data_IF_256803426983
#
_entry.id   IF_256803426983
#
_cell.length_a   1.000
_cell.length_b   1.000
_cell.length_c   1.000
_cell.angle_alpha   90.00
_cell.angle_beta   90.00
_cell.angle_gamma   90.00
#
_symmetry.space_group_name_H-M   'P 1'
#
loop_
_entity.id
_entity.type
_entity.pdbx_description
1 polymer ?
#
# COMPACT_ATOMS: atom_id res chain seq x y z
N UNK A 1 60.02 19.21 -17.95
CA UNK A 1 58.78 18.62 -18.57
C UNK A 1 58.55 17.24 -18.35
N UNK A 2 57.51 17.14 -17.53
CA UNK A 2 56.72 15.87 -16.83
C UNK A 2 55.04 16.13 -17.61
N UNK A 3 54.66 15.42 -18.22
CA UNK A 3 53.55 15.00 -18.69
C UNK A 3 52.45 14.52 -17.56
N UNK A 4 51.17 15.06 -16.96
CA UNK A 4 50.22 14.63 -16.30
C UNK A 4 49.53 13.65 -16.73
N UNK A 5 49.17 12.42 -17.06
CA UNK A 5 48.18 11.48 -17.91
C UNK A 5 46.62 11.45 -16.61
N UNK A 6 45.74 12.17 -17.74
CA UNK A 6 44.26 12.38 -17.15
C UNK A 6 44.55 10.51 -17.21
N UNK A 7 43.79 10.24 -16.13
CA UNK A 7 42.98 9.02 -15.86
C UNK A 7 41.51 9.42 -16.18
N UNK A 8 40.93 9.68 -17.07
CA UNK A 8 39.36 9.56 -16.91
C UNK A 8 39.07 8.41 -17.50
N UNK A 9 38.57 7.28 -17.01
CA UNK A 9 37.62 6.23 -17.35
C UNK A 9 37.42 5.29 -15.86
N UNK A 10 36.18 6.37 -15.83
CA UNK A 10 35.16 5.34 -14.67
C UNK A 10 33.87 5.02 -16.14
N UNK A 11 33.75 4.10 -16.96
CA UNK A 11 32.73 3.61 -17.68
C UNK A 11 31.41 3.71 -16.80
N UNK A 12 30.89 4.77 -17.47
CA UNK A 12 29.42 4.67 -16.96
C UNK A 12 28.29 3.83 -17.28
N UNK A 13 28.54 2.98 -16.29
CA UNK A 13 27.42 1.70 -16.27
C UNK A 13 26.42 2.49 -16.65
N UNK A 14 25.63 1.68 -17.83
CA UNK A 14 24.09 2.19 -17.84
C UNK A 14 23.24 2.04 -16.89
N UNK A 15 23.05 3.10 -16.12
CA UNK A 15 21.58 3.10 -15.08
C UNK A 15 20.71 2.35 -15.82
N UNK A 16 20.34 0.66 -15.63
CA UNK A 16 19.43 -0.04 -16.01
C UNK A 16 18.02 -0.14 -15.07
N UNK A 17 16.95 0.29 -15.34
CA UNK A 17 15.73 0.38 -14.51
C UNK A 17 15.74 -1.24 -13.78
N UNK A 18 15.23 -1.78 -12.91
CA UNK A 18 15.10 -2.70 -12.49
C UNK A 18 14.01 -3.49 -12.68
N UNK A 19 13.87 -4.62 -12.97
CA UNK A 19 12.69 -5.42 -12.85
C UNK A 19 11.68 -5.21 -12.14
N UNK A 20 10.60 -4.84 -12.35
CA UNK A 20 9.16 -4.63 -11.36
C UNK A 20 8.93 -6.46 -10.40
N UNK A 21 8.57 -5.80 -9.00
CA UNK A 21 7.99 -6.97 -8.92
C UNK A 21 6.41 -7.76 -9.38
N UNK A 22 5.80 -6.93 -10.19
CA UNK A 22 4.44 -7.29 -10.24
C UNK A 22 4.49 -6.75 -11.79
N UNK A 23 3.67 -7.29 -12.85
CA UNK A 23 3.24 -6.97 -13.98
C UNK A 23 2.30 -5.77 -14.38
N UNK A 24 2.15 -4.87 -14.68
CA UNK A 24 1.18 -3.67 -14.84
C UNK A 24 -0.10 -4.35 -15.88
N UNK A 25 0.55 -4.99 -16.49
CA UNK A 25 -0.74 -5.14 -17.60
C UNK A 25 -2.11 -6.41 -16.73
N UNK A 26 -0.98 -7.47 -16.40
CA UNK A 26 -2.00 -8.39 -15.58
C UNK A 26 -2.89 -7.92 -14.59
N UNK A 27 -1.76 -6.77 -13.47
CA UNK A 27 -2.76 -6.33 -12.68
C UNK A 27 -3.92 -5.03 -13.27
N UNK A 28 -4.32 -4.69 -14.32
CA UNK A 28 -4.82 -3.78 -15.40
C UNK A 28 -5.93 -4.97 -15.52
N UNK A 29 -5.68 -6.16 -15.99
CA UNK A 29 -6.47 -7.19 -16.61
C UNK A 29 -7.30 -7.74 -15.26
N UNK A 30 -6.90 -7.81 -13.88
CA UNK A 30 -7.41 -8.04 -12.62
C UNK A 30 -8.62 -6.63 -12.54
N UNK A 31 -8.19 -5.22 -12.71
CA UNK A 31 -9.07 -4.55 -12.06
C UNK A 31 -10.50 -4.72 -13.47
N UNK A 32 -10.09 -5.26 -14.86
CA UNK A 32 -11.27 -5.42 -15.65
C UNK A 32 -12.18 -6.85 -14.95
N UNK A 33 -11.48 -7.75 -14.53
CA UNK A 33 -12.34 -8.48 -14.10
C UNK A 33 -13.33 -8.42 -13.15
N UNK A 34 -12.61 -7.34 -11.84
CA UNK A 34 -13.26 -7.12 -10.87
C UNK A 34 -14.67 -6.45 -11.38
N UNK A 35 -14.30 -4.92 -12.62
CA UNK A 35 -15.39 -5.05 -12.90
C UNK A 35 -16.53 -5.21 -13.74
N UNK A 36 -16.18 -6.25 -14.40
CA UNK A 36 -16.90 -7.07 -14.84
C UNK A 36 -18.06 -8.05 -13.54
N UNK A 37 -17.24 -8.61 -12.61
CA UNK A 37 -17.98 -9.08 -11.67
C UNK A 37 -19.13 -8.62 -10.85
N UNK A 38 -18.57 -6.93 -10.78
CA UNK A 38 -19.22 -6.20 -9.86
C UNK A 38 -20.80 -5.99 -11.13
N UNK A 39 -20.31 -5.56 -11.77
CA UNK A 39 -21.33 -5.14 -13.19
C UNK A 39 -21.99 -6.74 -13.35
N UNK A 40 -21.67 -7.81 -13.34
CA UNK A 40 -22.17 -9.27 -13.14
C UNK A 40 -23.85 -9.50 -11.80
N UNK A 41 -22.88 -9.48 -11.20
CA UNK A 41 -23.65 -9.45 -9.75
C UNK A 41 -24.67 -8.26 -9.60
N UNK A 42 -24.60 -7.27 -10.01
CA UNK A 42 -25.25 -6.15 -9.84
C UNK A 42 -26.56 -6.66 -11.28
N UNK A 43 -26.42 -6.68 -12.27
CA UNK A 43 -27.85 -7.52 -12.90
C UNK A 43 -28.14 -8.83 -12.31
N UNK A 44 -27.04 -9.91 -11.59
CA UNK A 44 -27.80 -10.99 -11.52
C UNK A 44 -28.37 -11.20 -9.92
N UNK A 45 -27.94 -10.22 -9.08
CA UNK A 45 -28.40 -10.73 -7.83
C UNK A 45 -28.27 -9.16 -6.78
N UNK A 46 -29.04 -8.05 -7.94
CA UNK A 46 -29.15 -7.22 -7.41
C UNK A 46 -28.31 -6.63 -6.56
N UNK A 47 -27.11 -6.73 -6.58
CA UNK A 47 -26.01 -6.31 -6.02
C UNK A 47 -25.15 -6.97 -5.33
N UNK A 48 -23.56 -6.91 -5.11
CA UNK A 48 -22.86 -7.76 -4.54
C UNK A 48 -23.12 -8.28 -3.02
N UNK A 49 -23.49 -9.22 -2.45
CA UNK A 49 -23.94 -10.39 -1.20
C UNK A 49 -22.30 -11.13 -0.68
N UNK A 50 -22.66 -11.34 0.48
CA UNK A 50 -21.19 -11.50 1.27
C UNK A 50 -20.52 -12.68 0.35
N UNK A 51 -21.01 -13.85 -0.28
CA UNK A 51 -20.40 -14.63 -1.26
C UNK A 51 -19.61 -14.22 -2.30
N UNK A 52 -20.62 -14.11 -2.73
CA UNK A 52 -20.03 -12.95 -4.39
C UNK A 52 -18.92 -12.01 -3.78
N UNK A 53 -18.59 -11.47 -3.01
CA UNK A 53 -18.11 -10.57 -2.65
C UNK A 53 -16.62 -11.54 -2.40
N UNK A 54 -16.64 -12.64 -1.73
CA UNK A 54 -15.34 -13.59 -1.68
C UNK A 54 -14.78 -14.17 -3.13
N UNK A 55 -16.14 -14.31 -3.99
CA UNK A 55 -15.58 -14.22 -5.47
C UNK A 55 -14.88 -13.46 -5.99
N UNK A 56 -15.50 -12.67 -6.04
CA UNK A 56 -15.18 -10.98 -6.47
C UNK A 56 -14.15 -10.54 -6.61
N UNK A 57 -13.13 -11.04 -4.91
CA UNK A 57 -12.01 -10.48 -4.48
C UNK A 57 -10.89 -12.18 -5.40
N UNK A 58 -11.38 -13.25 -4.85
CA UNK A 58 -10.33 -14.17 -5.62
C UNK A 58 -9.86 -14.20 -6.85
N UNK A 59 -11.31 -14.31 -7.67
CA UNK A 59 -11.21 -14.21 -9.25
C UNK A 59 -10.24 -12.91 -9.75
N UNK A 60 -10.75 -11.74 -8.96
CA UNK A 60 -9.76 -10.54 -9.26
C UNK A 60 -8.31 -10.75 -8.79
N UNK A 61 -7.69 -11.61 -7.50
CA UNK A 61 -6.61 -11.38 -7.72
C UNK A 61 -5.81 -13.27 -8.09
N UNK A 62 -6.60 -13.90 -9.06
CA UNK A 62 -6.31 -15.58 -9.34
C UNK A 62 -5.24 -15.31 -10.81
N UNK A 63 -5.32 -13.95 -12.20
CA UNK A 63 -4.12 -13.90 -12.89
C UNK A 63 -3.08 -13.36 -12.14
N UNK A 64 -2.81 -12.73 -11.45
CA UNK A 64 -1.68 -12.24 -10.61
C UNK A 64 -0.96 -13.24 -10.05
N UNK A 65 -1.72 -14.24 -8.93
CA UNK A 65 -1.09 -15.12 -8.66
C UNK A 65 -0.84 -16.10 -9.65
N UNK A 66 -1.43 -16.68 -10.79
CA UNK A 66 -1.14 -17.23 -12.26
C UNK A 66 0.25 -16.64 -12.66
N UNK A 67 0.44 -15.87 -12.74
CA UNK A 67 1.29 -14.77 -13.25
C UNK A 67 2.50 -15.14 -12.17
N UNK A 68 2.48 -14.93 -10.98
CA UNK A 68 3.82 -14.62 -10.18
C UNK A 68 4.35 -16.44 -9.89
N UNK A 69 3.47 -17.71 -10.06
CA UNK A 69 3.80 -18.81 -9.83
C UNK A 69 4.07 -19.17 -11.53
N UNK A 70 4.11 -18.89 -12.91
CA UNK A 70 4.81 -19.31 -13.90
C UNK A 70 5.78 -18.65 -14.31
N UNK A 71 5.60 -17.00 -14.04
CA UNK A 71 6.85 -15.82 -14.57
C UNK A 71 7.18 -15.50 -13.48
N UNK A 72 6.60 -15.11 -12.20
CA UNK A 72 6.64 -13.87 -11.47
C UNK A 72 8.60 -14.69 -10.34
N UNK A 73 8.36 -16.19 -10.39
CA UNK A 73 9.06 -16.95 -9.35
C UNK A 73 10.74 -16.31 -9.65
N UNK A 74 11.36 -16.16 -10.38
CA UNK A 74 12.78 -16.26 -11.09
C UNK A 74 12.74 -15.03 -10.87
N UNK A 75 12.13 -13.88 -10.65
CA UNK A 75 12.56 -12.10 -10.74
C UNK A 75 12.15 -12.06 -9.07
N UNK A 76 11.79 -12.39 -8.59
CA UNK A 76 11.90 -12.33 -7.29
C UNK A 76 12.56 -13.04 -6.12
N UNK A 77 13.03 -11.89 -5.17
CA UNK A 77 13.94 -12.40 -3.90
C UNK A 77 14.42 -13.72 -3.92
N UNK A 78 14.68 -14.62 -4.84
CA UNK A 78 14.90 -16.57 -4.26
C UNK A 78 15.11 -16.51 -3.12
N UNK A 79 15.51 -15.95 -2.23
CA UNK A 79 16.08 -15.98 -0.71
C UNK A 79 14.63 -16.39 0.08
N UNK A 80 13.41 -16.10 0.10
CA UNK A 80 12.56 -16.20 0.63
C UNK A 80 11.06 -16.91 0.17
N UNK A 81 11.76 -17.40 -1.24
CA UNK A 81 10.58 -17.80 -1.76
C UNK A 81 10.55 -19.30 -1.02
N UNK A 82 9.18 -19.95 -1.00
CA UNK A 82 9.05 -20.91 -0.39
C UNK A 82 8.94 -22.10 -1.96
N UNK A 83 9.50 -22.88 -1.76
CA UNK A 83 10.34 -23.76 -3.10
C UNK A 83 9.20 -24.57 -3.19
N UNK A 84 8.63 -24.86 -4.38
CA UNK A 84 7.51 -25.79 -4.99
C UNK A 84 8.05 -27.24 -4.32
N UNK A 85 9.18 -27.76 -4.14
CA UNK A 85 9.34 -29.26 -3.44
C UNK A 85 9.92 -28.87 -2.12
N UNK A 86 9.89 -30.15 -1.80
CA UNK A 86 9.83 -29.60 -0.25
C UNK A 86 11.53 -29.71 -0.06
N UNK A 87 12.15 -29.31 0.51
CA UNK A 87 13.39 -29.05 1.45
C UNK A 87 14.31 -29.93 2.39
N UNK A 88 12.53 -30.08 3.13
CA UNK A 88 13.30 -30.98 4.19
C UNK A 88 11.68 -31.78 4.77
N UNK A 89 12.33 -32.38 5.31
CA UNK A 89 10.88 -33.41 6.17
C UNK A 89 10.31 -32.96 7.09
N UNK A 90 9.07 -32.73 7.29
CA UNK A 90 7.62 -32.94 8.08
C UNK A 90 8.40 -32.56 9.50
N UNK A 91 8.10 -31.60 10.53
CA UNK A 91 8.81 -31.25 11.86
C UNK A 91 7.35 -30.65 12.38
N UNK A 92 6.36 -32.01 13.24
CA UNK A 92 5.33 -31.39 14.06
C UNK A 92 5.43 -30.26 15.05
N UNK A 93 6.54 -30.83 15.88
CA UNK A 93 7.38 -29.68 16.75
C UNK A 93 7.32 -28.18 16.02
N UNK A 94 7.87 -28.06 15.00
CA UNK A 94 8.07 -26.77 14.77
C UNK A 94 7.21 -26.31 14.27
N UNK A 95 6.05 -27.16 13.47
CA UNK A 95 4.82 -26.85 12.70
C UNK A 95 3.51 -26.09 13.86
N UNK A 96 3.33 -26.85 14.87
CA UNK A 96 2.85 -26.89 16.10
C UNK A 96 2.73 -25.35 17.19
N UNK A 97 4.71 -24.87 16.78
CA UNK A 97 5.09 -23.78 17.46
C UNK A 97 4.44 -22.40 16.34
N UNK A 98 5.13 -22.38 15.30
CA UNK A 98 4.21 -21.74 14.44
C UNK A 98 2.60 -21.99 14.21
N UNK A 99 1.92 -22.42 14.40
CA UNK A 99 0.54 -22.24 14.49
C UNK A 99 -0.14 -21.97 15.84
N UNK A 100 0.55 -22.21 17.21
CA UNK A 100 0.74 -21.29 18.15
C UNK A 100 1.05 -19.96 17.93
N UNK A 101 1.89 -19.48 17.33
CA UNK A 101 2.32 -18.34 17.06
C UNK A 101 1.17 -17.38 16.34
N UNK A 102 0.85 -17.69 15.09
CA UNK A 102 -0.55 -17.45 14.80
C UNK A 102 -1.37 -17.27 15.67
N UNK A 103 -2.12 -18.77 16.13
CA UNK A 103 -3.41 -18.12 16.79
C UNK A 103 -3.08 -17.47 17.99
N UNK A 104 -1.94 -16.91 18.36
CA UNK A 104 -1.69 -16.27 19.64
C UNK A 104 -2.02 -14.77 19.22
N UNK A 105 -1.13 -14.12 17.61
CA UNK A 105 -1.66 -13.61 17.36
C UNK A 105 -2.93 -13.04 17.09
N UNK A 106 -3.21 -13.80 16.24
CA UNK A 106 -5.15 -13.83 16.57
C UNK A 106 -5.94 -13.07 17.83
N UNK A 107 -5.34 -14.05 18.64
CA UNK A 107 -5.98 -13.93 19.95
C UNK A 107 -5.85 -12.56 20.60
N UNK A 108 -4.25 -11.96 20.12
CA UNK A 108 -3.46 -10.63 20.54
C UNK A 108 -4.72 -9.37 19.99
N UNK A 109 -4.46 -9.55 18.83
CA UNK A 109 -5.05 -8.70 17.51
C UNK A 109 -7.15 -8.07 18.07
N UNK A 110 -7.72 -9.85 18.49
CA UNK A 110 -9.15 -9.91 19.12
C UNK A 110 -9.25 -8.99 19.98
N UNK A 111 -8.11 -9.48 21.37
CA UNK A 111 -8.05 -8.46 22.45
C UNK A 111 -8.19 -6.89 22.27
N UNK A 112 -6.91 -6.75 20.99
CA UNK A 112 -6.74 -4.95 21.10
C UNK A 112 -8.04 -4.28 20.20
N UNK A 113 -8.52 -4.98 19.94
CA UNK A 113 -10.30 -4.96 18.92
C UNK A 113 -11.32 -4.72 19.84
N UNK A 114 -11.29 -5.50 21.21
CA UNK A 114 -11.90 -5.10 21.92
C UNK A 114 -11.64 -4.52 22.93
N UNK A 115 -10.94 -4.21 23.47
CA UNK A 115 -9.98 -3.27 23.89
C UNK A 115 -10.40 -1.33 23.83
N UNK A 116 -10.28 -1.49 22.49
CA UNK A 116 -10.20 -0.18 21.91
C UNK A 116 -11.74 0.36 21.08
N UNK A 117 -12.45 1.27 22.01
CA UNK A 117 -13.51 1.70 21.83
C UNK A 117 -13.67 2.14 20.04
N UNK A 118 -13.06 2.01 19.41
CA UNK A 118 -13.43 3.17 18.13
C UNK A 118 -13.74 1.81 17.28
N UNK A 119 -13.11 0.37 17.53
CA UNK A 119 -13.31 -1.28 16.82
C UNK A 119 -14.91 -1.20 16.86
N UNK A 120 -15.34 -0.19 18.12
CA UNK A 120 -16.94 -0.60 18.12
C UNK A 120 -18.10 0.16 17.44
N UNK A 121 -17.26 1.36 16.68
CA UNK A 121 -18.42 1.89 15.30
C UNK A 121 -18.84 1.41 14.24
N UNK A 122 -19.77 1.85 14.30
CA UNK A 122 -21.08 0.78 13.47
C UNK A 122 -20.23 0.94 11.85
N UNK A 123 -19.28 1.91 11.81
CA UNK A 123 -18.02 1.77 10.48
C UNK A 123 -17.58 0.21 10.53
N UNK A 124 -17.36 -0.47 11.52
CA UNK A 124 -16.45 -1.55 11.71
C UNK A 124 -17.34 -2.76 11.82
N UNK A 125 -18.78 -2.59 11.93
CA UNK A 125 -19.06 -3.90 12.16
C UNK A 125 -19.81 -4.79 10.80
N UNK A 126 -19.26 -4.62 9.54
CA UNK A 126 -19.35 -5.14 8.50
C UNK A 126 -18.20 -5.72 8.03
N UNK A 127 -17.43 -5.40 8.47
CA UNK A 127 -15.97 -6.13 9.14
C UNK A 127 -16.10 -6.92 9.95
N UNK A 128 -16.65 -6.68 11.25
CA UNK A 128 -16.98 -8.08 12.00
C UNK A 128 -17.58 -8.99 11.82
N UNK A 129 -18.79 -8.80 10.64
CA UNK A 129 -19.58 -9.84 10.19
C UNK A 129 -18.39 -10.90 9.30
N UNK A 130 -17.96 -10.15 8.29
CA UNK A 130 -16.86 -11.53 7.63
C UNK A 130 -15.91 -11.86 8.31
N UNK A 131 -15.20 -11.30 9.23
CA UNK A 131 -14.18 -11.37 9.84
C UNK A 131 -14.90 -12.88 10.66
N UNK A 132 -15.63 -12.94 11.46
CA UNK A 132 -16.40 -14.11 12.05
C UNK A 132 -16.75 -15.14 11.04
N UNK A 133 -17.61 -14.92 10.01
CA UNK A 133 -17.49 -16.05 8.79
C UNK A 133 -16.38 -16.77 8.37
N UNK A 134 -15.39 -16.28 7.53
CA UNK A 134 -14.31 -16.72 7.68
C UNK A 134 -13.19 -17.03 8.51
N UNK A 135 -13.46 -16.51 9.70
CA UNK A 135 -11.82 -17.01 10.70
C UNK A 135 -11.86 -17.88 10.58
N UNK A 136 -13.21 -18.91 11.39
CA UNK A 136 -12.86 -20.52 11.54
C UNK A 136 -12.39 -21.82 10.48
N UNK A 137 -12.59 -21.01 9.16
CA UNK A 137 -12.04 -21.14 7.50
C UNK A 137 -10.58 -21.31 7.59
N UNK A 138 -10.10 -20.16 7.88
CA UNK A 138 -8.78 -19.22 8.06
C UNK A 138 -7.84 -19.84 9.00
N UNK A 139 -8.42 -20.58 10.13
CA UNK A 139 -7.55 -21.03 11.11
C UNK A 139 -7.66 -22.79 10.87
N UNK A 140 -8.19 -23.14 9.96
CA UNK A 140 -8.66 -24.41 9.95
C UNK A 140 -7.80 -24.95 8.61
N UNK A 141 -7.64 -24.11 7.14
CA UNK A 141 -7.12 -23.41 6.21
C UNK A 141 -5.60 -23.49 6.69
N UNK A 142 -4.82 -22.83 8.01
CA UNK A 142 -3.98 -22.40 8.09
C UNK A 142 -2.79 -23.79 8.64
N UNK A 143 -3.47 -25.10 9.32
CA UNK A 143 -2.78 -26.18 9.63
C UNK A 143 -2.02 -26.87 8.24
N UNK A 144 -2.61 -26.90 7.54
CA UNK A 144 -2.08 -27.69 6.41
C UNK A 144 -1.12 -26.75 5.53
N UNK A 145 -1.55 -25.32 5.58
CA UNK A 145 -0.64 -24.33 4.65
C UNK A 145 0.23 -23.84 5.54
N UNK A 146 0.56 -24.25 7.35
CA UNK A 146 1.32 -24.19 7.78
C UNK A 146 2.91 -24.90 7.40
N UNK A 147 2.06 -26.17 7.69
CA UNK A 147 3.18 -27.31 7.46
C UNK A 147 3.44 -27.64 6.39
N UNK A 148 2.80 -27.39 4.55
CA UNK A 148 3.66 -27.39 3.12
C UNK A 148 4.40 -26.50 3.77
N UNK A 149 4.26 -25.20 3.69
CA UNK A 149 5.13 -23.81 3.73
C UNK A 149 6.31 -23.93 5.03
N UNK A 150 6.21 -24.83 5.71
CA UNK A 150 7.36 -25.11 6.57
C UNK A 150 8.26 -25.76 6.10
N UNK A 151 8.05 -26.94 5.06
CA UNK A 151 8.78 -27.80 4.36
C UNK A 151 9.50 -26.80 3.44
N UNK A 152 9.33 -26.00 2.57
CA UNK A 152 9.30 -25.50 1.48
C UNK A 152 10.37 -24.12 1.36
N UNK A 153 10.19 -23.68 2.94
CA UNK A 153 11.29 -22.10 3.09
C UNK A 153 12.61 -22.39 3.16
N UNK A 154 13.25 -21.50 3.00
CA UNK A 154 15.01 -21.76 3.15
C UNK A 154 15.04 -22.13 4.54
N UNK A 155 14.35 -20.84 5.49
CA UNK A 155 15.43 -20.83 6.88
C UNK A 155 13.16 -21.24 7.72
N UNK A 156 13.43 -22.07 8.35
CA UNK A 156 11.39 -22.41 8.39
C UNK A 156 11.67 -22.08 10.11
N UNK A 157 12.69 -21.68 10.71
CA UNK A 157 12.75 -20.26 12.27
C UNK A 157 12.04 -18.96 11.89
N UNK A 158 10.96 -18.98 11.42
CA UNK A 158 10.02 -17.15 10.67
C UNK A 158 9.73 -16.39 11.94
N UNK A 159 9.48 -15.70 12.01
CA UNK A 159 8.57 -14.69 12.96
C UNK A 159 7.74 -15.38 13.66
N UNK A 160 6.31 -16.39 13.30
CA UNK A 160 5.43 -17.13 13.76
C UNK A 160 6.36 -17.95 14.68
N UNK A 161 7.14 -18.82 14.27
CA UNK A 161 8.11 -19.86 15.39
C UNK A 161 8.55 -19.18 16.07
N UNK A 162 9.68 -17.94 16.56
CA UNK A 162 9.45 -16.97 17.34
C UNK A 162 8.66 -16.39 18.55
N UNK A 163 7.74 -16.45 18.06
CA UNK A 163 6.66 -15.68 18.00
C UNK A 163 5.89 -16.68 18.81
N UNK A 164 5.73 -17.84 18.80
CA UNK A 164 5.13 -18.68 19.28
C UNK A 164 6.01 -19.35 20.26
N UNK A 165 7.49 -19.69 20.19
CA UNK A 165 8.47 -19.69 21.43
C UNK A 165 8.03 -19.17 22.34
N UNK A 166 8.28 -17.59 22.24
CA UNK A 166 7.41 -16.38 22.58
C UNK A 166 6.31 -16.27 23.32
N UNK A 167 5.43 -16.78 22.69
CA UNK A 167 4.10 -17.50 23.79
C UNK A 167 3.88 -18.69 24.77
N UNK A 168 4.93 -19.98 24.39
CA UNK A 168 4.95 -21.14 25.36
C UNK A 168 6.15 -20.85 26.59
N UNK A 169 6.40 -19.35 26.33
CA UNK A 169 7.26 -18.63 27.65
C UNK A 169 9.13 -19.32 27.59
N UNK A 170 9.59 -19.40 26.17
CA UNK A 170 10.73 -20.13 26.17
C UNK A 170 11.37 -18.48 25.19
N UNK A 171 12.07 -17.81 26.21
CA UNK A 171 13.02 -16.52 26.17
C UNK A 171 14.00 -17.11 25.65
N UNK A 172 14.57 -18.28 25.99
CA UNK A 172 16.15 -18.19 25.58
C UNK A 172 16.49 -18.66 23.99
N UNK A 173 15.57 -18.89 23.08
CA UNK A 173 15.91 -19.72 21.90
C UNK A 173 15.24 -18.78 21.39
N UNK A 174 14.42 -17.37 21.89
CA UNK A 174 13.93 -16.27 20.91
C UNK A 174 14.55 -14.92 20.57
N UNK A 175 14.60 -15.34 19.58
CA UNK A 175 15.14 -13.97 18.78
C UNK A 175 14.56 -12.69 18.68
N UNK A 176 14.50 -11.46 19.36
CA UNK A 176 13.98 -10.33 19.25
C UNK A 176 13.35 -9.52 18.18
N UNK A 177 14.34 -9.49 17.32
CA UNK A 177 14.23 -8.91 15.81
C UNK A 177 13.05 -9.61 15.33
N UNK A 178 12.78 -10.87 15.13
CA UNK A 178 11.31 -12.20 14.47
C UNK A 178 10.42 -11.51 15.28
N UNK A 179 10.49 -11.20 16.64
CA UNK A 179 9.16 -11.01 16.87
C UNK A 179 8.87 -9.08 17.30
N UNK A 180 10.03 -8.27 17.06
CA UNK A 180 9.50 -7.13 16.41
C UNK A 180 8.93 -6.93 15.32
N UNK A 181 9.60 -7.59 14.47
CA UNK A 181 9.13 -7.47 13.04
C UNK A 181 7.57 -7.95 12.86
N UNK A 182 7.43 -9.23 13.67
CA UNK A 182 6.29 -9.99 13.83
C UNK A 182 4.96 -8.82 14.58
N UNK A 183 5.38 -8.17 15.28
CA UNK A 183 4.27 -7.63 16.00
C UNK A 183 3.87 -5.95 15.19
N UNK A 184 4.96 -5.57 14.19
CA UNK A 184 4.78 -4.24 13.43
C UNK A 184 3.76 -4.76 12.42
N UNK A 185 4.57 -6.02 11.92
CA UNK A 185 3.58 -6.33 10.56
C UNK A 185 2.29 -6.53 10.64
N UNK A 186 1.82 -7.21 12.44
CA UNK A 186 0.54 -7.31 12.13
C UNK A 186 0.18 -6.49 12.73
N UNK A 187 0.27 -5.18 13.51
CA UNK A 187 -0.16 -4.03 14.38
C UNK A 187 -0.26 -3.20 12.82
N UNK A 188 0.25 -3.21 11.39
CA UNK A 188 -0.12 -2.69 10.19
C UNK A 188 -1.38 -3.33 9.37
N UNK A 189 -1.21 -4.46 9.79
CA UNK A 189 -2.60 -5.61 9.14
C UNK A 189 -3.76 -5.06 10.10
N UNK A 190 -3.72 -5.39 11.34
CA UNK A 190 -4.71 -5.14 12.32
C UNK A 190 -4.83 -3.47 12.67
N UNK A 191 -3.95 -2.86 11.87
CA UNK A 191 -4.97 -1.38 11.97
C UNK A 191 -5.39 -1.04 10.09
N UNK A 192 -4.63 -1.28 8.99
CA UNK A 192 -5.24 -0.90 7.88
C UNK A 192 -6.27 -2.04 7.10
N UNK A 193 -6.58 -3.21 7.39
CA UNK A 193 -7.29 -4.24 7.12
C UNK A 193 -8.88 -3.64 6.89
N UNK A 194 -8.68 -3.68 8.52
CA UNK A 194 -10.33 -2.82 8.80
C UNK A 194 -10.98 -1.74 8.26
N UNK A 195 -9.90 -1.05 8.25
CA UNK A 195 -10.31 0.09 8.11
C UNK A 195 -10.56 0.42 6.45
N UNK A 196 -9.69 -0.50 4.81
CA UNK A 196 -9.56 -0.61 3.88
C UNK A 196 -10.83 -1.17 3.51
N UNK A 197 -11.34 -2.38 3.85
CA UNK A 197 -12.65 -3.20 4.24
C UNK A 197 -13.73 -2.82 4.04
N UNK A 198 -13.83 -1.69 5.50
CA UNK A 198 -14.81 -1.04 5.48
C UNK A 198 -15.30 0.08 4.60
N UNK A 199 -14.30 0.73 4.33
CA UNK A 199 -14.37 1.79 2.93
C UNK A 199 -14.63 1.03 1.16
N UNK A 200 -14.25 -0.14 1.37
CA UNK A 200 -14.40 -0.46 -0.08
C UNK A 200 -15.85 -1.03 0.11
N UNK A 201 -16.23 -1.33 1.48
CA UNK A 201 -17.81 -2.25 1.49
C UNK A 201 -18.82 -0.94 1.36
N UNK A 202 -18.14 0.36 2.31
CA UNK A 202 -19.45 1.41 1.52
C UNK A 202 -19.67 1.24 0.58
N UNK A 203 -17.97 1.76 -0.30
CA UNK A 203 -18.54 2.02 -1.83
C UNK A 203 -19.11 1.12 -2.56
N UNK A 204 -19.05 -0.39 -2.12
CA UNK A 204 -19.45 -1.57 -2.89
C UNK A 204 -21.13 -1.52 -2.91
N UNK A 205 -21.29 -0.97 -1.30
CA UNK A 205 -22.43 -0.39 -1.34
C UNK A 205 -23.70 0.41 -1.83
N UNK A 206 -22.80 1.46 -2.29
CA UNK A 206 -23.06 2.53 -3.18
C UNK A 206 -23.64 2.41 -4.13
N UNK A 207 -22.53 1.11 -4.69
CA UNK A 207 -22.90 1.31 -6.54
C UNK A 207 -24.08 -0.27 -6.55
N UNK A 208 -24.17 -1.30 -5.63
CA UNK A 208 -25.34 -1.82 -5.22
C UNK A 208 -26.88 -0.76 -5.28
N UNK A 209 -26.52 -0.16 -4.78
CA UNK A 209 -28.21 1.03 -4.17
C UNK A 209 -28.15 1.89 -5.57
N UNK A 210 -26.93 2.27 -6.08
CA UNK A 210 -26.58 3.73 -7.28
C UNK A 210 -28.04 2.60 -8.52
N UNK A 211 -28.90 3.67 -9.00
CA UNK A 211 -29.60 3.89 -10.15
C UNK A 211 -28.43 4.25 -10.82
N UNK A 212 -28.17 3.31 -12.29
CA UNK A 212 -27.04 4.11 -13.28
C UNK A 212 -28.06 4.99 -14.58
N UNK A 213 -29.12 4.99 -14.40
CA UNK A 213 -30.08 5.52 -15.15
C UNK A 213 -30.08 7.28 -14.70
N UNK A 214 -29.74 7.79 -13.61
CA UNK A 214 -29.97 8.76 -12.68
C UNK A 214 -28.12 9.43 -13.47
N UNK A 215 -27.64 8.34 -14.34
CA UNK A 215 -26.29 9.28 -14.94
C UNK A 215 -26.53 9.84 -16.19
N UNK A 216 -27.29 11.46 -15.45
CA UNK A 216 -27.67 12.17 -16.80
C UNK A 216 -26.77 12.93 -17.34
N UNK A 217 -26.24 13.82 -16.34
CA UNK A 217 -25.25 14.64 -16.96
C UNK A 217 -23.48 14.48 -16.27
N UNK A 218 -22.74 15.51 -16.65
CA UNK A 218 -21.33 15.12 -16.24
C UNK A 218 -21.33 15.14 -14.64
N UNK A 219 -22.17 15.56 -13.88
CA UNK A 219 -21.88 16.21 -11.94
C UNK A 219 -22.04 14.80 -12.26
N UNK A 220 -23.51 13.55 -12.31
CA UNK A 220 -23.68 12.33 -11.66
C UNK A 220 -22.88 11.40 -12.09
N UNK A 221 -22.25 11.77 -13.62
CA UNK A 221 -20.84 10.89 -13.58
C UNK A 221 -19.64 10.97 -13.27
N UNK A 222 -19.29 12.20 -12.89
CA UNK A 222 -17.98 12.85 -12.06
C UNK A 222 -18.16 11.84 -10.44
N UNK A 223 -19.46 12.00 -9.98
CA UNK A 223 -19.20 11.46 -8.72
C UNK A 223 -20.05 9.94 -8.44
N UNK A 224 -19.89 9.61 -9.77
CA UNK A 224 -20.14 7.85 -10.35
C UNK A 224 -18.24 7.28 -10.60
N UNK A 225 -17.87 8.30 -11.55
CA UNK A 225 -16.48 7.52 -11.42
C UNK A 225 -15.39 8.22 -10.44
N UNK A 226 -15.71 9.22 -9.60
CA UNK A 226 -14.82 9.16 -8.39
C UNK A 226 -14.85 7.96 -7.98
N UNK A 227 -16.00 8.13 -7.29
CA UNK A 227 -16.18 6.56 -6.21
C UNK A 227 -15.25 5.27 -6.37
N UNK A 228 -15.76 5.36 -8.71
CA UNK A 228 -15.26 3.62 -8.29
C UNK A 228 -13.50 3.65 -8.46
N UNK A 229 -12.87 5.00 -9.40
CA UNK A 229 -11.80 5.47 -8.90
C UNK A 229 -11.15 4.72 -6.94
N UNK A 230 -11.88 5.92 -6.46
CA UNK A 230 -10.86 4.64 -5.10
C UNK A 230 -11.62 3.59 -4.48
N UNK A 231 -12.74 3.03 -5.32
CA UNK A 231 -13.21 1.55 -5.06
C UNK A 231 -12.37 0.26 -5.64
N UNK A 232 -11.46 0.71 -6.77
CA UNK A 232 -10.31 0.34 -7.07
C UNK A 232 -9.06 -0.01 -5.91
N UNK A 233 -8.80 1.35 -5.69
CA UNK A 233 -7.91 1.83 -4.94
C UNK A 233 -8.22 1.19 -3.47
N UNK A 234 -9.16 0.82 -3.20
CA UNK A 234 -9.29 0.01 -1.79
C UNK A 234 -9.50 -1.39 -2.04
N UNK A 235 -10.21 -1.70 -3.10
CA UNK A 235 -10.29 -3.38 -3.12
C UNK A 235 -8.35 -3.89 -3.51
N UNK A 236 -7.48 -3.02 -4.35
CA UNK A 236 -5.81 -3.44 -4.17
C UNK A 236 -5.56 -3.58 -2.59
N UNK A 237 -5.65 -2.28 -1.85
CA UNK A 237 -5.58 -2.37 -0.35
C UNK A 237 -6.25 -3.35 0.12
N UNK A 238 -7.42 -4.06 0.04
CA UNK A 238 -7.92 -5.29 1.09
C UNK A 238 -7.09 -6.53 0.44
N UNK A 239 -6.82 -7.06 -1.06
CA UNK A 239 -6.16 -7.91 -1.34
C UNK A 239 -4.85 -7.88 -1.23
N UNK A 240 -4.32 -6.79 -0.81
CA UNK A 240 -2.62 -6.26 -0.84
C UNK A 240 -2.43 -6.83 0.80
N UNK A 241 -3.68 -6.53 1.84
CA UNK A 241 -3.27 -7.36 3.38
C UNK A 241 -3.99 -8.51 3.17
N UNK A 242 -5.03 -8.84 2.50
CA UNK A 242 -5.69 -10.51 2.85
C UNK A 242 -4.77 -11.71 2.35
N UNK A 243 -4.03 -10.75 1.04
CA UNK A 243 -3.07 -12.44 0.43
C UNK A 243 -1.20 -12.04 0.72
N UNK A 244 -1.34 -12.03 2.08
CA UNK A 244 0.34 -12.04 2.64
C UNK A 244 0.88 -13.41 3.04
N UNK A 245 0.72 -14.08 1.46
CA UNK A 245 1.52 -15.40 1.74
C UNK A 245 2.36 -15.84 0.92
N UNK A 246 3.22 -16.84 1.93
CA UNK A 246 4.39 -17.14 1.82
C UNK A 246 4.60 -17.88 0.37
N UNK A 247 3.48 -19.01 -0.17
CA UNK A 247 3.33 -19.79 -1.09
C UNK A 247 3.45 -18.39 -2.96
N UNK A 248 3.45 -17.38 -2.53
CA UNK A 248 2.87 -16.51 -3.52
C UNK A 248 3.75 -15.43 -3.46
N UNK A 249 5.04 -15.85 -2.38
CA UNK A 249 6.50 -14.83 -2.36
C UNK A 249 6.14 -13.31 -1.99
N UNK A 250 4.51 -13.14 -1.38
CA UNK A 250 4.03 -11.82 -1.31
C UNK A 250 3.86 -11.89 0.45
N UNK A 251 4.51 -11.99 1.23
CA UNK A 251 5.10 -11.61 2.94
C UNK A 251 5.57 -10.30 2.66
N UNK A 252 5.10 -9.73 3.59
CA UNK A 252 5.92 -8.60 4.16
C UNK A 252 7.47 -9.31 4.50
N UNK A 253 8.24 -8.25 3.80
CA UNK A 253 10.27 -8.65 4.12
C UNK A 253 9.88 -7.73 5.44
N UNK A 254 9.82 -6.39 5.40
CA UNK A 254 10.57 -5.42 6.52
C UNK A 254 9.21 -4.39 6.60
N UNK A 255 9.48 -4.05 7.83
CA UNK A 255 8.28 -2.84 8.42
C UNK A 255 9.27 -1.78 8.06
N UNK A 256 8.48 -0.35 8.16
CA UNK A 256 9.22 1.05 8.56
C UNK A 256 9.72 0.79 10.01
N UNK A 257 11.53 0.97 9.73
CA UNK A 257 11.59 0.90 11.34
C UNK A 257 11.51 2.17 12.34
N UNK A 258 11.51 3.26 12.03
CA UNK A 258 11.65 4.71 12.37
C UNK A 258 9.83 5.28 12.84
N UNK A 259 10.36 5.73 14.02
CA UNK A 259 8.90 5.82 14.48
C UNK A 259 7.95 7.31 13.72
N UNK A 260 9.20 8.39 13.23
CA UNK A 260 8.77 9.27 12.65
C UNK A 260 7.93 8.72 11.22
N UNK A 261 8.59 7.51 10.32
CA UNK A 261 7.73 6.88 9.22
C UNK A 261 5.95 6.57 9.84
N UNK A 262 6.38 6.03 10.44
CA UNK A 262 4.76 5.53 11.43
C UNK A 262 3.76 6.76 11.35
N UNK A 263 4.16 8.11 12.71
CA UNK A 263 3.52 8.95 12.45
C UNK A 263 3.22 9.73 11.32
N UNK A 264 3.91 10.26 10.45
CA UNK A 264 3.58 10.09 8.74
C UNK A 264 2.67 9.86 7.90
N UNK A 265 3.04 8.62 8.32
CA UNK A 265 1.48 7.49 7.73
C UNK A 265 0.58 7.58 8.09
N UNK A 266 0.25 7.18 9.50
CA UNK A 266 -0.54 7.25 10.46
C UNK A 266 -1.89 8.44 10.64
N UNK A 267 -1.07 9.59 10.41
CA UNK A 267 -1.58 10.96 10.23
C UNK A 267 -2.66 11.20 9.62
N UNK A 268 -2.15 10.78 8.07
CA UNK A 268 -3.08 10.68 6.70
C UNK A 268 -4.39 10.07 6.85
N UNK A 269 -4.82 8.47 7.91
CA UNK A 269 -6.11 7.74 7.86
C UNK A 269 -6.80 8.12 9.03
N UNK A 270 -8.16 7.67 9.31
CA UNK A 270 -8.97 7.58 10.03
C UNK A 270 -8.57 6.42 11.46
N UNK A 271 -8.80 6.96 12.47
CA UNK A 271 -9.93 8.70 13.46
C UNK A 271 -8.35 9.28 13.16
N UNK A 272 -7.16 9.22 13.04
CA UNK A 272 -6.35 10.32 13.39
C UNK A 272 -6.83 11.68 12.65
N UNK A 273 -6.50 11.64 11.14
CA UNK A 273 -6.65 12.85 9.88
C UNK A 273 -8.15 13.10 10.34
N UNK A 274 -9.23 12.77 10.62
CA UNK A 274 -10.34 13.84 10.85
C UNK A 274 -10.99 14.25 12.05
N UNK A 275 -10.84 13.23 13.13
CA UNK A 275 -10.99 13.63 14.34
C UNK A 275 -9.82 14.26 15.36
N UNK A 276 -8.37 14.04 15.21
CA UNK A 276 -7.86 15.05 15.58
C UNK A 276 -7.00 16.16 14.88
N UNK A 277 -6.49 15.95 13.40
CA UNK A 277 -5.73 16.73 12.43
C UNK A 277 -6.68 17.74 11.73
N UNK A 278 -7.69 17.33 11.04
CA UNK A 278 -8.05 18.18 9.89
C UNK A 278 -9.18 18.72 10.29
N UNK A 279 -10.00 18.42 11.54
CA UNK A 279 -10.83 19.60 11.88
C UNK A 279 -10.31 20.35 12.80
N UNK A 280 -9.36 20.65 13.67
CA UNK A 280 -8.65 21.36 14.57
C UNK A 280 -7.37 22.02 13.88
N UNK A 281 -6.76 21.75 12.67
CA UNK A 281 -5.58 22.40 12.24
C UNK A 281 -5.28 22.14 11.35
N UNK A 282 -5.88 21.50 10.16
CA UNK A 282 -5.67 21.43 8.87
C UNK A 282 -7.20 21.87 8.17
N UNK A 283 -7.91 22.52 8.74
CA UNK A 283 -8.59 22.76 7.83
C UNK A 283 -8.86 23.76 7.22
N UNK A 284 -8.29 23.24 5.65
CA UNK A 284 -7.98 24.23 4.11
C UNK A 284 -9.08 23.91 3.44
N UNK A 285 -10.17 23.67 4.12
CA UNK A 285 -11.57 23.84 3.11
C UNK A 285 -12.57 24.47 3.33
N UNK A 286 -13.21 25.87 3.07
CA UNK A 286 -13.86 26.93 3.58
C UNK A 286 -15.48 26.45 2.72
N UNK A 287 -16.04 25.61 2.93
CA UNK A 287 -17.02 25.30 2.02
C UNK A 287 -17.05 25.83 0.29
N UNK A 288 -16.25 26.40 0.10
CA UNK A 288 -16.25 26.52 -1.50
C UNK A 288 -15.01 25.69 -2.34
N UNK A 289 -15.49 24.84 -3.19
CA UNK A 289 -14.81 24.06 -3.90
C UNK A 289 -15.21 24.34 -5.63
N UNK A 290 -14.16 23.35 -5.93
CA UNK A 290 -14.26 23.65 -7.83
C UNK A 290 -15.69 23.61 -8.12
N UNK A 291 -16.45 22.50 -8.28
CA UNK A 291 -17.81 22.37 -8.58
C UNK A 291 -18.43 24.23 -7.80
N UNK A 292 -18.22 24.68 -7.05
CA UNK A 292 -18.71 26.09 -7.07
C UNK A 292 -18.20 26.88 -7.59
N UNK A 293 -16.98 27.42 -7.82
CA UNK A 293 -16.04 27.48 -8.80
C UNK A 293 -16.42 27.94 -10.28
N UNK A 294 -17.22 26.43 -10.71
CA UNK A 294 -17.07 26.06 -12.56
C UNK A 294 -18.67 26.18 -12.83
N UNK A 295 -19.41 26.33 -11.29
CA UNK A 295 -21.16 26.26 -11.45
C UNK A 295 -21.32 27.11 -12.76
N UNK A 296 -22.39 27.02 -13.44
CA UNK A 296 -23.24 27.45 -14.50
C UNK A 296 -22.16 27.38 -16.05
N UNK A 297 -21.38 27.12 -15.86
CA UNK A 297 -19.93 27.04 -16.74
C UNK A 297 -19.50 25.26 -17.63
N UNK A 298 -20.30 24.30 -18.26
CA UNK A 298 -20.71 23.41 -18.12
C UNK A 298 -19.44 23.06 -19.07
N UNK A 299 -18.90 23.75 -19.49
CA UNK A 299 -17.88 23.35 -20.40
C UNK A 299 -16.65 23.86 -19.63
N UNK A 300 -16.29 24.53 -19.11
CA UNK A 300 -14.74 24.31 -17.99
C UNK A 300 -15.16 23.75 -16.65
N UNK A 301 -16.53 23.51 -15.91
CA UNK A 301 -16.63 22.26 -15.48
C UNK A 301 -16.18 20.81 -16.21
N UNK A 302 -16.35 20.39 -16.91
CA UNK A 302 -16.36 19.10 -17.44
C UNK A 302 -14.65 19.40 -17.49
N UNK A 303 -14.20 20.10 -18.59
CA UNK A 303 -12.22 19.84 -18.64
C UNK A 303 -12.00 20.17 -17.29
N UNK A 304 -11.85 20.71 -16.01
CA UNK A 304 -11.78 20.58 -14.90
C UNK A 304 -12.04 19.14 -13.99
N UNK A 305 -13.46 19.09 -13.75
CA UNK A 305 -13.44 17.86 -13.12
C UNK A 305 -12.77 16.15 -13.97
N UNK A 306 -12.81 16.17 -15.43
CA UNK A 306 -11.94 15.55 -15.82
C UNK A 306 -10.33 15.20 -15.96
N UNK A 307 -9.92 17.06 -15.39
CA UNK A 307 -8.51 16.37 -15.02
C UNK A 307 -8.41 16.31 -13.41
N UNK A 308 -9.19 16.12 -13.02
CA UNK A 308 -9.33 15.78 -11.57
C UNK A 308 -9.57 13.86 -11.59
N UNK A 309 -10.67 13.60 -12.22
CA UNK A 309 -10.58 12.12 -12.47
C UNK A 309 -9.27 11.20 -13.12
N UNK A 310 -8.87 12.23 -14.07
CA UNK A 310 -7.04 11.68 -14.48
C UNK A 310 -6.41 11.50 -13.29
N UNK A 311 -6.28 12.89 -12.15
CA UNK A 311 -5.02 12.58 -11.32
C UNK A 311 -5.47 11.63 -10.22
N UNK A 312 -7.00 11.45 -10.01
CA UNK A 312 -7.11 10.43 -8.95
C UNK A 312 -7.17 9.08 -9.71
N UNK A 313 -7.14 8.73 -10.92
CA UNK A 313 -7.31 7.49 -12.07
C UNK A 313 -5.47 7.35 -11.71
N UNK A 314 -4.86 8.21 -11.42
CA UNK A 314 -3.20 8.13 -11.90
C UNK A 314 -2.58 7.28 -10.75
N UNK A 315 -3.81 8.10 -8.93
CA UNK A 315 -3.76 7.61 -8.19
C UNK A 315 -3.66 6.68 -8.01
N UNK A 316 -4.97 5.89 -8.08
CA UNK A 316 -5.27 4.90 -7.96
C UNK A 316 -4.70 3.61 -8.74
N UNK A 317 -4.47 3.90 -10.10
CA UNK A 317 -3.04 3.01 -10.61
C UNK A 317 -2.00 3.23 -10.08
N UNK A 318 -1.37 3.90 -9.15
CA UNK A 318 -0.40 3.64 -8.60
C UNK A 318 -0.21 2.45 -7.82
N UNK A 319 -1.46 2.50 -6.84
CA UNK A 319 -1.83 1.37 -5.86
C UNK A 319 -2.09 -0.13 -6.39
N UNK A 320 -3.09 -0.07 -8.36
CA UNK A 320 -2.93 -1.22 -9.12
C UNK A 320 -1.65 -1.57 -9.28
N UNK A 321 -0.41 -0.67 -9.39
CA UNK A 321 0.85 -1.44 -10.06
C UNK A 321 1.24 -2.00 -8.91
N UNK A 322 1.29 -1.94 -7.75
CA UNK A 322 1.43 -3.07 -6.51
C UNK A 322 0.55 -4.46 -6.39
N UNK A 323 -0.30 -4.48 -7.28
CA UNK A 323 -0.98 -5.58 -7.12
C UNK A 323 -1.71 -6.01 -5.99
N UNK A 324 -1.66 -7.30 -5.40
CA UNK A 324 -1.80 -8.12 -4.36
C UNK A 324 -0.56 -7.83 -3.38
N UNK A 325 0.66 -7.01 -3.54
CA UNK A 325 1.33 -6.71 -2.91
C UNK A 325 0.98 -5.35 -2.25
N UNK A 326 0.28 -4.62 -2.65
CA UNK A 326 0.41 -3.52 -2.32
C UNK A 326 0.38 -3.63 -0.29
N UNK A 327 0.77 -2.23 0.35
CA UNK A 327 0.99 -2.42 1.65
C UNK A 327 1.65 -1.01 2.19
N UNK A 328 1.27 -0.31 3.15
CA UNK A 328 1.34 0.79 3.50
C UNK A 328 2.73 0.46 4.93
N UNK A 329 3.75 1.00 4.99
CA UNK A 329 5.11 1.04 5.85
C UNK A 329 5.48 -0.68 5.84
N UNK A 330 5.58 -1.21 4.55
CA UNK A 330 6.02 -2.55 4.40
C UNK A 330 7.16 -2.05 2.91
N UNK A 331 7.74 -2.99 2.73
CA UNK A 331 8.87 -3.49 1.67
C UNK A 331 8.05 -5.21 1.56
N UNK A 332 7.92 -5.18 0.11
CA UNK A 332 7.21 -5.72 -0.75
C UNK A 332 8.01 -6.86 -1.18
N UNK A 333 8.93 -5.87 -2.27
CA UNK A 333 9.46 -5.99 -3.66
C UNK A 333 8.88 -4.84 -4.02
N UNK A 334 10.07 -4.43 -4.87
CA UNK A 334 10.17 -2.81 -5.99
C UNK A 334 9.22 -3.15 -6.60
N UNK A 335 8.83 -1.85 -7.31
CA UNK A 335 7.81 -1.95 -8.16
C UNK A 335 8.16 -0.79 -9.06
N UNK A 336 8.71 -0.87 -10.26
CA UNK A 336 9.44 0.03 -11.58
C UNK A 336 8.10 0.08 -12.76
N UNK A 337 7.18 0.02 -12.66
CA UNK A 337 6.33 -0.26 -14.01
C UNK A 337 4.51 0.81 -13.53
N UNK A 338 3.85 0.55 -14.21
CA UNK A 338 3.14 1.44 -14.41
C UNK A 338 3.02 3.06 -13.90
N UNK A 339 2.51 3.94 -13.23
CA UNK A 339 2.57 5.30 -12.52
C UNK A 339 4.11 5.13 -12.38
N UNK A 340 4.74 4.29 -11.63
CA UNK A 340 6.26 4.34 -11.06
C UNK A 340 7.23 4.70 -12.09
N UNK A 341 7.01 4.34 -13.40
CA UNK A 341 7.84 4.84 -14.73
C UNK A 341 7.91 6.35 -14.81
N UNK A 342 6.82 6.94 -13.86
CA UNK A 342 7.00 8.61 -14.24
C UNK A 342 7.80 9.39 -13.58
N UNK A 343 7.64 9.09 -12.00
CA UNK A 343 8.32 9.29 -10.89
C UNK A 343 8.48 7.88 -9.33
N UNK A 344 9.22 8.64 -8.80
CA UNK A 344 9.14 7.46 -7.66
C UNK A 344 8.10 7.35 -6.90
N UNK A 345 7.22 8.03 -6.24
CA UNK A 345 5.94 8.73 -5.54
C UNK A 345 4.82 9.07 -6.18
N UNK A 346 4.30 8.46 -7.26
CA UNK A 346 3.07 8.79 -8.04
C UNK A 346 1.97 9.21 -7.44
N UNK A 347 1.51 8.04 -6.75
CA UNK A 347 0.09 8.27 -5.70
C UNK A 347 0.22 9.51 -4.76
N UNK A 348 1.46 9.87 -4.30
CA UNK A 348 1.70 10.89 -3.54
C UNK A 348 1.66 12.29 -4.24
N UNK A 349 2.23 12.45 -5.34
CA UNK A 349 2.04 13.26 -6.59
C UNK A 349 0.34 13.46 -6.95
N UNK A 350 0.01 12.41 -7.45
CA UNK A 350 -1.25 12.79 -8.46
C UNK A 350 -2.17 13.18 -6.75
N UNK A 351 -2.12 12.81 -6.03
CA UNK A 351 -3.09 12.45 -4.65
C UNK A 351 -2.79 14.18 -4.09
N UNK A 352 -2.10 14.73 -4.18
CA UNK A 352 -1.54 16.02 -3.62
C UNK A 352 -2.31 17.20 -4.70
N UNK A 353 -2.18 16.74 -5.85
CA UNK A 353 -2.63 17.63 -6.95
C UNK A 353 -3.72 18.21 -7.07
N UNK A 354 -4.46 16.97 -7.19
CA UNK A 354 -5.98 16.63 -7.36
C UNK A 354 -7.03 17.26 -5.98
N UNK A 355 -5.83 17.35 -5.06
CA UNK A 355 -6.52 18.33 -3.52
C UNK A 355 -6.31 19.83 -4.05
N UNK A 356 -5.44 20.25 -4.37
CA UNK A 356 -5.35 21.35 -4.89
C UNK A 356 -6.95 22.13 -6.03
N UNK A 357 -7.02 21.19 -6.67
CA UNK A 357 -7.80 21.12 -8.18
C UNK A 357 -9.37 20.94 -7.44
N UNK A 358 -9.82 20.10 -6.38
CA UNK A 358 -10.72 19.92 -5.90
C UNK A 358 -11.10 21.12 -4.92
N UNK A 359 -10.23 21.49 -3.73
CA UNK A 359 -10.62 22.53 -3.02
C UNK A 359 -10.39 23.80 -3.39
N UNK A 360 -9.42 23.93 -4.34
CA UNK A 360 -9.55 25.54 -4.76
C UNK A 360 -9.09 26.60 -3.45
N UNK A 361 -7.98 26.09 -2.70
CA UNK A 361 -8.01 27.15 -1.81
C UNK A 361 -7.35 28.31 -1.53
N UNK A 362 -7.30 28.72 -3.13
CA UNK A 362 -6.45 30.02 -3.40
C UNK A 362 -7.53 30.76 -4.21
N UNK A 363 -9.33 30.15 -4.49
CA UNK A 363 -10.45 31.41 -4.61
C UNK A 363 -10.86 31.51 -3.99
N UNK A 364 -11.17 32.83 -3.41
CA UNK A 364 -11.78 33.16 -2.43
C UNK A 364 -13.33 33.57 -2.35
N UNK A 365 -13.52 32.76 -1.40
CA UNK A 365 -15.41 32.69 -1.29
C UNK A 365 -15.67 34.09 0.12
N UNK A 366 -14.60 33.68 1.21
CA UNK A 366 -14.20 34.56 2.45
C UNK A 366 -13.04 35.86 2.39
N UNK A 367 -12.84 35.91 1.37
CA UNK A 367 -11.35 36.88 0.89
C UNK A 367 -10.30 36.03 1.48
N UNK A 368 -8.82 37.21 1.00
CA UNK A 368 -7.94 36.91 0.44
C UNK A 368 -6.98 36.37 1.55
N UNK A 369 -7.32 36.59 2.35
CA UNK A 369 -6.54 35.80 3.84
C UNK A 369 -7.04 34.84 4.03
N UNK A 370 -8.23 34.48 4.19
CA UNK A 370 -8.69 32.88 4.26
C UNK A 370 -8.11 32.37 2.94
N UNK A 371 -8.05 32.32 2.00
CA UNK A 371 -7.80 32.24 0.32
C UNK A 371 -5.95 31.25 1.18
N UNK A 372 -5.22 32.90 1.47
CA UNK A 372 -4.06 32.61 2.17
C UNK A 372 -3.48 31.24 3.10
N UNK A 373 -4.66 31.45 4.03
CA UNK A 373 -4.62 30.68 5.74
C UNK A 373 -4.80 29.17 4.78
N UNK A 374 -5.88 28.89 3.95
CA UNK A 374 -6.15 27.37 3.43
C UNK A 374 -5.50 27.02 2.55
N UNK A 375 -4.90 27.89 1.90
CA UNK A 375 -3.45 27.61 0.60
C UNK A 375 -2.50 27.44 1.40
N UNK A 376 -1.85 28.04 2.59
CA UNK A 376 -0.55 27.56 3.52
C UNK A 376 -0.97 26.07 4.32
N UNK A 377 -2.34 25.94 4.83
CA UNK A 377 -2.81 24.62 5.37
C UNK A 377 -2.69 23.39 4.42
N UNK A 378 -3.43 23.14 3.04
CA UNK A 378 -2.77 22.45 2.34
C UNK A 378 -1.69 22.06 2.03
N UNK A 379 -0.49 23.49 1.98
CA UNK A 379 0.77 23.05 1.25
C UNK A 379 1.43 22.26 2.60
N UNK A 380 0.68 22.53 4.28
CA UNK A 380 1.76 21.92 5.22
C UNK A 380 0.86 20.25 5.12
N UNK A 381 0.03 19.77 4.69
CA UNK A 381 -1.00 18.20 4.06
C UNK A 381 0.34 18.38 3.44
N UNK A 382 0.65 18.70 2.31
CA UNK A 382 1.73 18.58 1.23
C UNK A 382 2.58 17.90 2.09
N UNK A 383 3.61 18.87 2.49
CA UNK A 383 4.55 18.62 3.25
C UNK A 383 4.72 17.38 4.14
N UNK A 384 3.37 16.79 4.65
CA UNK A 384 2.91 15.58 5.34
C UNK A 384 3.56 14.56 4.43
N UNK A 385 2.86 14.88 3.46
CA UNK A 385 3.22 13.53 2.53
C UNK A 385 4.49 13.57 1.93
N UNK A 386 5.53 14.51 1.70
CA UNK A 386 6.89 14.64 1.27
C UNK A 386 7.68 13.85 2.27
N UNK A 387 7.81 14.45 3.74
CA UNK A 387 8.30 13.43 4.46
C UNK A 387 8.05 11.72 4.84
N UNK A 388 6.54 11.86 4.30
CA UNK A 388 6.10 10.54 4.03
C UNK A 388 7.04 9.67 3.11
N UNK A 389 6.70 10.40 1.87
CA UNK A 389 7.87 10.45 0.48
C UNK A 389 9.53 9.69 0.87
N UNK A 390 9.85 10.59 1.71
CA UNK A 390 11.19 10.57 2.14
C UNK A 390 11.73 9.58 3.15
N UNK A 391 10.85 9.44 4.32
CA UNK A 391 11.01 8.11 4.85
C UNK A 391 11.13 7.27 4.48
N UNK A 392 9.80 6.70 3.42
CA UNK A 392 10.00 5.45 2.53
C UNK A 392 10.98 5.08 1.74
N UNK A 393 11.59 5.97 0.94
CA UNK A 393 12.58 6.14 0.67
C UNK A 393 13.63 5.67 1.07
N UNK A 394 13.85 6.27 2.84
CA UNK A 394 15.23 6.23 3.41
C UNK A 394 14.88 4.56 3.93
N UNK A 395 13.77 3.57 4.38
CA UNK A 395 13.39 2.65 4.49
C UNK A 395 13.94 1.53 3.42
N UNK A 396 13.49 2.22 2.12
CA UNK A 396 13.65 0.98 1.14
C UNK A 396 14.92 1.29 0.76
N UNK A 397 16.06 2.27 0.87
CA UNK A 397 17.68 2.54 0.62
C UNK A 397 18.34 1.27 1.15
N UNK A 398 17.20 0.46 2.12
CA UNK A 398 17.78 -1.07 2.30
C UNK A 398 18.15 -1.66 1.31
N UNK A 399 17.78 -1.69 0.42
CA UNK A 399 17.73 -2.65 -0.62
C UNK A 399 18.01 -2.35 -1.76
N UNK A 400 19.04 -3.18 -2.59
CA UNK A 400 19.89 -2.83 -3.88
C UNK A 400 18.88 -2.78 -4.80
N UNK A 401 18.16 -2.97 -5.35
CA UNK A 401 16.99 -2.53 -6.40
C UNK A 401 16.05 -1.58 -6.19
N UNK A 402 16.00 -0.86 -4.99
CA UNK A 402 15.49 0.75 -4.70
C UNK A 402 16.38 1.14 -5.33
N UNK A 403 17.56 1.54 -4.89
CA UNK A 403 18.67 2.40 -4.61
C UNK A 403 19.13 2.23 -6.42
N UNK A 404 18.66 1.14 -6.92
CA UNK A 404 19.09 1.11 -8.12
C UNK A 404 18.09 2.19 -9.17
N UNK A 405 16.98 1.84 -8.56
CA UNK A 405 15.74 2.47 -9.51
C UNK A 405 15.50 4.22 -8.65
N UNK A 406 16.07 4.28 -7.69
CA UNK A 406 15.81 5.95 -7.50
C UNK A 406 17.24 6.72 -8.24
N UNK A 407 18.34 5.99 -8.24
CA UNK A 407 19.43 6.76 -8.89
C UNK A 407 18.98 6.78 -10.45
N UNK A 408 18.37 5.83 -11.06
CA UNK A 408 17.42 6.23 -12.48
C UNK A 408 16.73 6.57 -12.49
N UNK A 409 15.61 7.29 -11.45
CA UNK A 409 14.98 8.37 -11.37
C UNK A 409 15.46 9.53 -11.11
N UNK A 410 16.44 9.87 -10.79
CA UNK A 410 17.11 11.19 -10.81
C UNK A 410 17.58 11.44 -11.93
N UNK A 411 17.44 10.92 -13.17
CA UNK A 411 17.65 11.38 -14.67
C UNK A 411 16.36 11.20 -15.95
N UNK A 412 15.67 10.21 -15.13
CA UNK A 412 14.57 9.49 -16.29
C UNK A 412 13.03 10.02 -15.68
N UNK A 413 12.85 10.66 -14.26
CA UNK A 413 11.53 11.21 -13.93
C UNK A 413 11.05 12.68 -14.31
N UNK A 414 9.37 12.28 -14.44
CA UNK A 414 9.22 13.78 -14.87
C UNK A 414 9.59 15.37 -13.90
N UNK A 415 10.01 14.53 -13.18
CA UNK A 415 10.13 15.54 -12.08
C UNK A 415 11.88 15.49 -12.08
N UNK A 416 13.13 15.30 -13.36
CA UNK A 416 14.33 15.17 -12.80
C UNK A 416 14.75 17.07 -12.99
N UNK A 417 14.46 17.54 -13.83
CA UNK A 417 14.87 18.77 -14.19
C UNK A 417 14.40 19.81 -12.46
N UNK A 418 13.47 19.39 -11.64
CA UNK A 418 13.84 19.80 -10.25
C UNK A 418 15.15 19.64 -9.37
N UNK A 419 15.67 18.67 -9.81
CA UNK A 419 16.37 17.71 -8.93
C UNK A 419 17.92 18.65 -9.86
N UNK A 420 17.68 18.72 -11.10
CA UNK A 420 19.12 19.56 -11.74
C UNK A 420 19.01 21.12 -11.07
N UNK A 421 17.74 22.18 -10.72
CA UNK A 421 17.32 23.26 -9.82
C UNK A 421 17.72 22.87 -8.52
N UNK A 422 17.33 21.85 -8.08
CA UNK A 422 17.76 21.90 -6.42
C UNK A 422 18.47 20.65 -6.01
N UNK A 423 19.83 20.02 -6.13
CA UNK A 423 20.07 19.16 -6.02
C UNK A 423 19.76 18.64 -4.61
N UNK A 424 19.53 19.40 -3.79
CA UNK A 424 18.96 18.67 -2.68
C UNK A 424 17.48 17.37 -2.67
N UNK A 425 17.08 17.83 -3.66
CA UNK A 425 15.89 17.05 -4.26
C UNK A 425 16.35 15.70 -4.61
N UNK A 426 17.51 15.48 -5.38
CA UNK A 426 18.08 14.26 -6.10
C UNK A 426 18.32 13.35 -5.14
N UNK A 427 17.66 12.11 -5.32
CA UNK A 427 18.31 10.77 -4.60
C UNK A 427 19.84 10.90 -4.28
N UNK A 428 20.13 10.21 -2.69
CA UNK A 428 21.68 10.62 -2.75
C UNK A 428 21.56 8.38 -1.48
N UNK A 429 21.69 7.87 -2.00
CA UNK A 429 21.82 6.52 -0.74
C UNK A 429 22.52 6.96 0.56
N UNK A 430 23.77 7.74 0.55
CA UNK A 430 24.25 8.42 1.43
C UNK A 430 23.34 9.00 2.74
N UNK A 431 22.69 9.50 2.01
CA UNK A 431 21.45 10.52 2.99
C UNK A 431 20.56 10.08 3.31
N UNK A 432 19.88 8.67 2.54
CA UNK A 432 18.90 7.79 2.62
C UNK A 432 19.40 7.10 4.29
N UNK A 433 20.49 6.22 4.13
CA UNK A 433 21.30 5.94 4.65
C UNK A 433 21.82 6.08 6.06
N UNK A 434 22.19 7.67 6.02
CA UNK A 434 22.56 8.52 7.21
C UNK A 434 20.98 8.85 8.23
N UNK A 435 19.93 8.85 7.44
CA UNK A 435 18.54 9.28 8.31
C UNK A 435 18.17 7.90 9.07
N UNK A 436 18.11 6.72 8.48
CA UNK A 436 17.68 5.57 9.10
C UNK A 436 18.61 5.25 9.92
N UNK A 437 18.69 5.49 11.35
CA UNK A 437 19.18 4.86 12.63
C UNK A 437 19.98 3.69 12.74
N UNK A 438 21.28 3.56 11.75
CA UNK A 438 21.74 2.89 11.08
C UNK A 438 21.99 1.44 11.63
N UNK A 439 21.61 0.93 12.43
CA UNK A 439 21.50 -0.49 13.05
C UNK A 439 20.64 -1.42 13.13
N UNK A 440 19.15 -1.39 12.81
CA UNK A 440 18.42 -2.52 12.41
C UNK A 440 18.69 -3.10 11.81
N UNK A 441 18.35 -2.13 10.75
CA UNK A 441 18.25 -2.71 8.88
C UNK A 441 18.83 -3.53 8.24
N UNK A 442 20.49 -2.88 8.47
CA UNK A 442 21.56 -3.21 8.18
C UNK A 442 21.90 -4.11 8.13
N UNK A 443 22.03 -5.23 9.77
CA UNK A 443 21.91 -6.25 10.22
C UNK A 443 20.78 -7.50 9.32
N UNK A 444 19.69 -7.24 9.39
CA UNK A 444 18.44 -7.86 9.11
C UNK A 444 19.25 -8.25 7.77
N UNK A 445 19.72 -7.22 6.44
CA UNK A 445 20.28 -7.70 5.15
C UNK A 445 21.39 -8.39 5.18
N UNK A 446 21.89 -8.14 6.22
CA UNK A 446 23.74 -8.43 6.27
C UNK A 446 23.90 -10.13 6.96
N UNK A 447 22.55 -10.92 7.40
CA UNK A 447 22.52 -12.05 7.88
C UNK A 447 21.53 -13.16 6.94
N UNK A 448 20.99 -12.38 5.98
CA UNK A 448 20.05 -12.78 5.09
C UNK A 448 20.85 -13.41 3.77
N UNK A 449 22.30 -13.01 3.76
CA UNK A 449 23.08 -13.53 2.65
C UNK A 449 23.71 -14.87 3.61
#
# INVERSE_FOLDING_TARGET
>A
MSSVKKSDNSTATELKLPKSSTNFFVNIFSCVIFFVLIRYFHVVSSGIQPVELYITIVLTVLPQIIFDLTVGREVIHKNYAVSVKPLRDFNPKRVIIKLVGLYATFGFLYFLYWLLPVYKEPFFEVYWFHLRNLMPVIMLAAIPYVAYVDCGMQKPEDSYYHFGRLFLFDFKNTNRRYIIEHIKSWIIKGFFLPLMFGYMLNNINYYNNYNTDKIEDFHAFFDYANNFIFTIDLLFAVIGYVFTLKIFNSQIYSTEPTALGWIVCLIGYQPFWGSLFYGKYFNYDDGYYWGHMLDGDVFWYTIWGSLILALELLYSLATVAFGYRFSNLTYRGIITCGPYALCKHPAYVFKNVSWWLISVPFMPNLGWENALKCSILLLLVNAIYYIRARTEENHLSNYPEYVQYAEYMNEKSIFAWVGRLIPAMRYSKERALASTSGKFCKEFTQRLD
#
